data_IF_852199435939
#
_entry.id   IF_852199435939
#
_cell.length_a   1.000
_cell.length_b   1.000
_cell.length_c   1.000
_cell.angle_alpha   90.00
_cell.angle_beta   90.00
_cell.angle_gamma   90.00
#
_symmetry.space_group_name_H-M   'P 1'
#
loop_
_entity.id
_entity.type
_entity.pdbx_description
1 polymer ?
#
# COMPACT_ATOMS: atom_id res chain seq x y z
N UNK A 1 -7.31 -49.04 12.29
CA UNK A 1 -8.35 -49.97 11.73
C UNK A 1 -9.77 -49.06 12.11
N UNK A 2 -10.78 -48.32 11.71
CA UNK A 2 -11.97 -48.56 11.97
C UNK A 2 -12.93 -49.41 11.35
N UNK A 3 -13.67 -49.88 12.49
CA UNK A 3 -14.42 -51.24 12.76
C UNK A 3 -16.37 -50.65 13.01
N UNK A 4 -17.04 -50.97 12.39
CA UNK A 4 -18.22 -50.93 12.42
C UNK A 4 -18.98 -52.04 12.75
N UNK A 5 -19.48 -52.28 14.18
CA UNK A 5 -20.32 -53.45 14.37
C UNK A 5 -21.66 -53.18 14.92
N UNK A 6 -22.81 -53.88 14.36
CA UNK A 6 -23.90 -53.94 14.54
C UNK A 6 -24.25 -55.09 15.01
N UNK A 7 -26.19 -55.01 15.73
CA UNK A 7 -27.17 -56.32 15.73
C UNK A 7 -27.11 -57.15 14.20
N UNK A 8 -27.50 -56.29 13.15
CA UNK A 8 -27.77 -56.71 11.63
C UNK A 8 -26.45 -55.95 10.64
N UNK A 9 -26.31 -57.10 9.53
CA UNK A 9 -25.66 -56.40 8.58
C UNK A 9 -25.99 -55.41 7.38
N UNK A 10 -27.52 -55.25 7.93
CA UNK A 10 -27.99 -53.93 7.39
C UNK A 10 -28.14 -53.12 8.14
N UNK A 11 -28.14 -52.79 9.88
CA UNK A 11 -27.79 -51.93 10.74
C UNK A 11 -26.36 -51.15 10.35
N UNK A 12 -25.50 -51.62 9.92
CA UNK A 12 -23.54 -51.67 9.60
C UNK A 12 -23.95 -51.03 8.62
N UNK A 13 -24.31 -51.66 6.96
CA UNK A 13 -24.83 -50.81 5.72
C UNK A 13 -25.36 -49.49 6.09
N UNK A 14 -26.37 -49.31 6.60
CA UNK A 14 -27.02 -47.99 6.91
C UNK A 14 -26.17 -46.97 7.71
N UNK A 15 -25.42 -47.30 8.90
CA UNK A 15 -24.14 -47.18 9.32
C UNK A 15 -23.17 -46.29 8.71
N UNK A 16 -22.50 -47.17 7.83
CA UNK A 16 -21.85 -46.72 6.56
C UNK A 16 -22.27 -45.85 5.81
N UNK A 17 -23.28 -46.09 5.29
CA UNK A 17 -23.41 -44.93 4.43
C UNK A 17 -24.38 -43.43 5.06
N UNK A 18 -24.54 -43.66 5.87
CA UNK A 18 -24.74 -42.24 6.96
C UNK A 18 -23.31 -41.44 7.00
N UNK A 19 -22.34 -42.22 7.27
CA UNK A 19 -21.01 -41.52 8.11
C UNK A 19 -20.38 -41.02 6.37
N UNK A 20 -20.76 -41.99 5.56
CA UNK A 20 -20.03 -41.81 4.27
C UNK A 20 -20.77 -39.98 3.64
N UNK A 21 -21.89 -39.92 3.83
CA UNK A 21 -22.68 -39.40 3.53
C UNK A 21 -22.24 -37.90 4.31
N UNK A 22 -21.89 -37.92 6.06
CA UNK A 22 -21.79 -37.16 6.65
C UNK A 22 -20.09 -36.43 6.25
N UNK A 23 -19.54 -36.94 6.20
CA UNK A 23 -18.04 -36.86 5.67
C UNK A 23 -17.96 -36.16 4.35
N UNK A 24 -18.86 -36.34 3.28
CA UNK A 24 -19.21 -35.81 1.99
C UNK A 24 -19.81 -34.38 2.22
N UNK A 25 -20.72 -34.17 2.94
CA UNK A 25 -21.25 -32.79 3.56
C UNK A 25 -20.57 -32.32 3.45
N UNK A 26 -19.49 -32.53 4.81
CA UNK A 26 -18.40 -31.59 5.40
C UNK A 26 -17.55 -31.22 4.92
N UNK A 27 -17.15 -32.08 3.62
CA UNK A 27 -16.27 -31.18 2.88
C UNK A 27 -16.72 -30.09 1.55
N UNK A 28 -15.94 -29.08 2.05
CA UNK A 28 -15.68 -27.86 1.27
C UNK A 28 -14.53 -27.58 0.33
N UNK A 29 -14.70 -27.14 -0.32
CA UNK A 29 -13.94 -26.31 -1.33
C UNK A 29 -14.27 -25.06 -1.18
N UNK A 30 -13.06 -23.99 -0.95
CA UNK A 30 -13.42 -22.42 -1.50
C UNK A 30 -12.15 -21.60 -2.00
N UNK A 31 -12.08 -20.91 -2.81
CA UNK A 31 -11.24 -20.10 -3.69
C UNK A 31 -11.26 -18.66 -3.20
N UNK A 32 -9.97 -17.94 -3.35
CA UNK A 32 -9.63 -16.68 -3.06
C UNK A 32 -8.91 -16.34 -3.99
N UNK A 33 -9.20 -15.08 -4.80
CA UNK A 33 -9.03 -14.59 -6.27
C UNK A 33 -8.44 -13.30 -5.74
N UNK A 34 -7.48 -12.60 -5.73
CA UNK A 34 -7.00 -11.45 -5.53
C UNK A 34 -5.41 -11.00 -6.10
N UNK A 35 -5.29 -10.05 -6.76
CA UNK A 35 -3.99 -9.59 -7.73
C UNK A 35 -2.70 -9.37 -6.29
N UNK A 36 -3.07 -9.10 -5.08
CA UNK A 36 -2.23 -8.89 -4.11
C UNK A 36 -1.07 -10.21 -3.77
N UNK A 37 -2.01 -11.37 -4.16
CA UNK A 37 -1.52 -13.03 -4.00
C UNK A 37 -0.08 -13.33 -4.97
N UNK A 38 -0.02 -12.11 -5.65
CA UNK A 38 1.32 -12.37 -6.36
C UNK A 38 2.52 -11.41 -5.84
N UNK A 39 2.27 -10.83 -4.43
CA UNK A 39 2.94 -10.82 -3.28
C UNK A 39 3.34 -10.97 -2.52
N UNK A 40 2.50 -12.57 -2.53
CA UNK A 40 3.19 -13.13 -1.39
C UNK A 40 4.76 -13.65 -1.17
N UNK A 41 5.77 -13.43 -0.17
CA UNK A 41 6.80 -13.95 -0.11
C UNK A 41 7.00 -14.98 0.82
N UNK A 42 8.53 -15.39 0.90
CA UNK A 42 8.49 -16.67 1.57
C UNK A 42 7.61 -16.85 3.03
N UNK A 43 7.19 -15.71 3.73
CA UNK A 43 6.85 -15.71 5.29
C UNK A 43 5.25 -15.76 4.63
N UNK A 44 4.50 -15.30 4.05
CA UNK A 44 3.38 -15.98 3.23
C UNK A 44 3.30 -17.19 2.81
N UNK A 45 4.02 -18.08 2.05
CA UNK A 45 4.05 -19.22 1.36
C UNK A 45 4.33 -20.17 2.90
N UNK A 46 5.14 -19.75 3.72
CA UNK A 46 5.49 -20.60 5.25
C UNK A 46 4.35 -20.58 5.91
N UNK A 47 3.29 -19.51 5.84
CA UNK A 47 2.44 -19.53 6.71
C UNK A 47 1.32 -20.13 6.40
N UNK A 48 1.25 -20.36 4.99
CA UNK A 48 0.28 -21.21 4.07
C UNK A 48 0.31 -22.72 4.48
N UNK A 49 1.58 -23.08 4.75
CA UNK A 49 2.44 -24.28 4.65
C UNK A 49 2.10 -24.59 6.07
N UNK A 50 1.98 -23.60 6.99
CA UNK A 50 1.89 -24.10 8.00
C UNK A 50 0.55 -24.37 8.22
N UNK A 51 -0.75 -23.30 7.93
CA UNK A 51 -1.66 -23.30 8.41
C UNK A 51 -2.74 -24.44 7.54
N UNK A 52 -1.88 -25.22 6.33
CA UNK A 52 -2.40 -26.16 5.92
C UNK A 52 -2.15 -27.64 6.78
N UNK A 53 -0.84 -27.75 7.46
CA UNK A 53 -0.92 -28.53 8.20
C UNK A 53 -1.72 -28.55 9.61
N UNK A 54 -1.35 -27.42 10.20
CA UNK A 54 -2.41 -27.14 11.96
C UNK A 54 -3.90 -27.31 11.56
N UNK A 55 -4.52 -27.53 10.48
CA UNK A 55 -5.76 -27.38 10.13
C UNK A 55 -6.47 -28.64 9.32
N UNK A 56 -5.41 -29.33 8.57
CA UNK A 56 -5.41 -30.16 7.95
C UNK A 56 -6.69 -30.54 6.60
N UNK A 57 -5.97 -29.25 5.96
CA UNK A 57 -6.31 -28.67 4.65
C UNK A 57 -5.50 -29.13 3.57
N UNK A 58 -6.01 -28.77 2.06
CA UNK A 58 -5.45 -28.89 1.13
C UNK A 58 -5.39 -27.44 0.70
N UNK A 59 -4.03 -26.73 0.38
CA UNK A 59 -3.95 -25.00 -0.23
C UNK A 59 -2.93 -25.49 -1.24
N UNK A 60 -3.70 -24.65 -2.72
CA UNK A 60 -3.20 -24.72 -3.41
C UNK A 60 -2.91 -23.31 -4.23
N UNK A 61 -1.62 -22.79 -4.99
CA UNK A 61 -1.73 -21.47 -5.14
C UNK A 61 -1.42 -21.73 -6.56
N UNK A 62 -2.33 -20.85 -7.68
CA UNK A 62 -2.58 -21.21 -8.43
C UNK A 62 -2.24 -19.95 -9.00
N UNK A 63 -0.69 -19.88 -9.23
CA UNK A 63 -0.27 -18.41 -9.92
C UNK A 63 -0.48 -18.04 -11.77
N UNK A 64 -0.80 -19.36 -11.95
CA UNK A 64 -1.21 -19.15 -13.43
C UNK A 64 -2.43 -18.23 -13.73
N UNK A 65 -3.10 -18.02 -13.06
CA UNK A 65 -4.56 -17.57 -13.41
C UNK A 65 -4.37 -16.06 -12.99
N UNK A 66 -5.09 -15.28 -13.26
CA UNK A 66 -5.04 -13.70 -13.83
C UNK A 66 -7.03 -13.48 -13.21
N UNK A 67 -7.19 -12.73 -12.32
CA UNK A 67 -6.17 -12.72 -11.11
C UNK A 67 -5.81 -14.10 -10.52
N UNK A 68 -4.39 -14.42 -9.81
CA UNK A 68 -4.21 -15.32 -8.40
C UNK A 68 -5.13 -16.38 -7.72
N UNK A 69 -4.97 -17.24 -7.47
CA UNK A 69 -5.90 -17.75 -6.72
C UNK A 69 -5.49 -18.41 -5.81
N UNK A 70 -5.68 -18.31 -3.95
CA UNK A 70 -5.68 -19.49 -3.34
C UNK A 70 -7.02 -20.37 -3.33
N UNK A 71 -6.29 -21.64 -3.22
CA UNK A 71 -7.54 -22.74 -3.46
C UNK A 71 -7.21 -23.75 -1.91
N UNK A 72 -8.54 -23.92 -1.43
CA UNK A 72 -8.36 -24.51 -0.15
C UNK A 72 -9.51 -25.61 0.12
N UNK A 73 -9.66 -26.45 0.19
CA UNK A 73 -10.13 -28.10 0.30
C UNK A 73 -9.74 -28.37 1.45
N UNK A 74 -10.87 -29.37 2.09
CA UNK A 74 -10.86 -30.05 3.05
C UNK A 74 -12.34 -29.89 4.16
N UNK A 75 -12.14 -30.04 5.86
CA UNK A 75 -13.43 -29.92 6.24
C UNK A 75 -14.20 -28.76 6.48
N UNK A 76 -15.55 -28.08 6.68
CA UNK A 76 -16.09 -26.91 6.57
C UNK A 76 -15.40 -26.22 7.56
N UNK A 77 -15.51 -26.49 8.58
CA UNK A 77 -14.87 -25.34 9.80
C UNK A 77 -13.41 -24.97 9.32
N UNK A 78 -12.70 -25.95 9.12
CA UNK A 78 -11.45 -25.86 8.94
C UNK A 78 -10.98 -24.86 7.72
N UNK A 79 -11.43 -25.13 6.59
CA UNK A 79 -11.62 -24.33 5.00
C UNK A 79 -11.88 -23.05 5.44
N UNK A 80 -13.10 -22.48 6.31
CA UNK A 80 -14.03 -21.59 6.90
C UNK A 80 -12.35 -20.93 7.07
N UNK A 81 -11.51 -20.93 8.47
CA UNK A 81 -10.74 -20.95 9.19
C UNK A 81 -9.58 -20.46 8.48
N UNK A 82 -9.48 -21.23 7.47
CA UNK A 82 -7.77 -20.98 6.31
C UNK A 82 -8.16 -19.82 5.75
N UNK A 83 -9.41 -19.84 4.91
CA UNK A 83 -9.72 -19.12 4.22
C UNK A 83 -10.09 -17.26 4.77
N UNK A 84 -10.31 -17.27 5.85
CA UNK A 84 -10.07 -16.02 6.91
C UNK A 84 -8.90 -15.43 7.11
N UNK A 85 -7.97 -16.42 7.44
CA UNK A 85 -6.54 -16.14 7.79
C UNK A 85 -5.86 -15.85 5.90
N UNK A 86 -5.99 -16.41 5.35
CA UNK A 86 -5.22 -15.89 3.94
C UNK A 86 -6.08 -14.33 3.48
N UNK A 87 -7.25 -14.08 3.51
CA UNK A 87 -7.68 -12.93 3.87
C UNK A 87 -7.28 -12.04 4.43
N UNK A 88 -6.81 -11.91 5.66
CA UNK A 88 -6.13 -11.44 6.60
C UNK A 88 -4.53 -11.08 6.10
N UNK A 89 -4.03 -12.44 5.52
CA UNK A 89 -2.51 -11.68 5.03
C UNK A 89 -3.14 -10.73 3.70
N UNK A 90 -3.69 -11.05 3.41
CA UNK A 90 -3.79 -9.95 1.80
C UNK A 90 -4.55 -8.71 1.74
N UNK A 91 -5.28 -8.38 2.96
CA UNK A 91 -5.36 -7.35 3.65
C UNK A 91 -4.11 -6.71 4.12
N UNK A 92 -2.99 -7.14 5.18
CA UNK A 92 -2.24 -6.81 5.52
C UNK A 92 -1.16 -5.93 4.49
N UNK A 93 -1.22 -6.85 3.44
CA UNK A 93 -0.45 -5.97 1.91
C UNK A 93 -1.14 -5.04 1.89
N UNK A 94 -2.48 -4.93 1.44
CA UNK A 94 -2.79 -3.96 1.19
C UNK A 94 -3.18 -2.47 2.03
N UNK A 95 -2.99 -2.92 3.55
CA UNK A 95 -2.79 -1.39 4.22
C UNK A 95 -1.19 -1.12 4.49
N UNK A 96 -0.43 -1.99 3.83
CA UNK A 96 1.06 -1.69 3.61
C UNK A 96 1.15 -0.77 2.48
N UNK A 97 0.71 -1.24 1.61
CA UNK A 97 0.99 -0.51 0.48
C UNK A 97 -0.31 0.74 0.13
N UNK A 98 -1.15 1.04 0.99
CA UNK A 98 -1.99 2.07 0.83
C UNK A 98 -1.26 3.05 2.41
N UNK A 99 -0.41 2.69 3.02
CA UNK A 99 0.26 3.37 3.83
C UNK A 99 1.67 4.04 3.76
N UNK A 100 1.91 3.47 2.72
CA UNK A 100 3.52 3.58 1.90
C UNK A 100 2.97 4.62 0.87
N UNK A 101 1.93 4.59 -0.07
CA UNK A 101 1.74 5.44 -0.68
C UNK A 101 0.87 6.94 0.01
N UNK A 102 0.46 6.77 1.15
CA UNK A 102 0.13 7.96 1.96
C UNK A 102 1.38 8.70 1.99
N UNK A 103 2.00 7.74 2.90
CA UNK A 103 3.71 8.58 2.84
C UNK A 103 3.84 9.19 1.84
N UNK A 104 4.28 8.59 0.76
CA UNK A 104 5.07 9.41 -0.27
C UNK A 104 4.52 10.63 -0.44
N UNK A 105 2.87 10.57 -0.53
CA UNK A 105 1.81 12.03 -1.05
C UNK A 105 2.23 12.83 -0.05
N UNK A 106 2.16 12.47 1.82
CA UNK A 106 2.46 13.61 2.90
C UNK A 106 3.98 14.57 2.25
N UNK A 107 5.18 13.37 2.15
CA UNK A 107 6.33 13.60 2.41
C UNK A 107 6.59 14.65 0.55
N UNK A 108 5.51 14.34 -0.20
CA UNK A 108 5.88 15.43 -1.28
C UNK A 108 5.20 16.80 -1.13
N UNK A 109 4.17 16.56 -0.22
CA UNK A 109 3.48 17.68 0.64
C UNK A 109 4.57 19.19 1.70
N UNK A 110 4.81 18.28 2.49
CA UNK A 110 5.60 18.61 3.71
C UNK A 110 6.64 17.90 3.97
N UNK A 111 7.99 18.63 4.62
CA UNK A 111 8.80 17.85 5.20
C UNK A 111 9.23 18.13 6.35
N UNK A 112 9.20 17.43 7.24
CA UNK A 112 9.58 17.14 8.74
C UNK A 112 11.24 17.12 8.80
N UNK A 113 11.94 17.55 9.22
CA UNK A 113 13.53 17.78 9.67
C UNK A 113 13.68 17.67 10.84
N UNK A 114 14.43 17.17 11.33
CA UNK A 114 15.28 17.10 12.62
C UNK A 114 16.74 17.99 12.39
N UNK A 115 17.22 18.22 13.65
CA UNK A 115 18.38 18.80 14.08
C UNK A 115 19.55 17.87 14.23
N UNK A 116 20.58 17.30 12.68
CA UNK A 116 21.33 16.44 12.75
C UNK A 116 22.96 17.49 13.81
N UNK A 117 23.75 16.28 13.35
CA UNK A 117 25.22 17.08 13.64
C UNK A 117 25.34 18.49 12.97
N UNK A 118 26.14 19.56 13.77
CA UNK A 118 26.42 20.50 13.18
C UNK A 118 25.13 21.15 12.59
N UNK A 119 24.31 21.72 13.31
CA UNK A 119 23.09 22.51 12.72
C UNK A 119 22.61 22.35 11.67
N UNK A 120 22.38 21.51 10.66
CA UNK A 120 22.28 20.91 10.25
C UNK A 120 20.90 20.29 9.92
N UNK A 121 20.00 20.00 9.14
CA UNK A 121 18.84 19.80 9.41
C UNK A 121 18.51 18.31 8.39
N UNK A 122 17.94 17.27 8.88
CA UNK A 122 18.33 15.90 8.33
C UNK A 122 16.60 15.74 8.11
N UNK A 123 15.95 15.45 7.08
CA UNK A 123 14.92 15.01 6.75
C UNK A 123 14.39 13.21 7.87
N UNK A 124 13.16 13.58 8.23
CA UNK A 124 12.52 11.74 8.79
C UNK A 124 12.62 11.17 7.07
N UNK A 125 12.44 9.47 7.46
CA UNK A 125 12.05 9.15 6.78
C UNK A 125 10.66 9.14 6.32
N UNK A 126 10.20 8.80 5.52
CA UNK A 126 8.52 8.90 4.84
C UNK A 126 7.33 8.38 5.27
N UNK A 127 7.34 7.63 6.40
CA UNK A 127 6.63 7.22 7.25
C UNK A 127 6.72 7.69 8.50
N UNK A 128 7.52 8.30 8.97
CA UNK A 128 7.59 9.16 10.21
C UNK A 128 7.39 10.44 10.11
N UNK A 129 7.80 10.86 8.92
CA UNK A 129 7.25 12.32 7.93
C UNK A 129 5.60 12.46 8.11
N UNK A 130 4.96 11.40 7.96
CA UNK A 130 3.72 11.17 7.35
C UNK A 130 3.12 11.38 9.19
N UNK A 131 3.74 10.44 9.76
CA UNK A 131 2.95 10.01 11.48
C UNK A 131 3.13 11.48 12.17
N UNK A 132 4.28 12.08 11.79
CA UNK A 132 4.78 13.74 12.39
C UNK A 132 3.17 14.97 11.99
N UNK A 133 3.74 14.65 10.57
CA UNK A 133 2.12 15.29 10.53
C UNK A 133 0.63 14.85 10.36
N UNK A 134 0.28 13.40 10.28
CA UNK A 134 -1.01 13.59 11.15
C UNK A 134 -1.33 13.62 12.63
N UNK A 135 -0.14 13.20 13.54
CA UNK A 135 -0.03 13.79 14.54
C UNK A 135 -0.47 15.46 14.81
N UNK A 136 0.42 16.17 13.71
CA UNK A 136 0.22 17.57 13.75
C UNK A 136 -1.68 17.77 13.55
N UNK A 137 -1.78 17.40 12.32
CA UNK A 137 -3.42 17.72 12.08
C UNK A 137 -4.24 17.10 13.33
N UNK A 138 -3.93 16.32 14.00
CA UNK A 138 -4.95 15.25 14.82
C UNK A 138 -4.37 16.29 16.56
N UNK A 139 -3.88 17.08 16.39
CA UNK A 139 -3.38 17.89 17.50
C UNK A 139 -3.00 17.11 18.81
N UNK A 140 -2.53 15.99 17.85
CA UNK A 140 -1.46 15.18 19.45
C UNK A 140 -0.60 16.14 20.24
N UNK A 141 -0.22 15.89 21.56
CA UNK A 141 0.89 16.78 21.56
C UNK A 141 2.16 16.17 21.49
N UNK A 142 2.28 14.50 21.94
CA UNK A 142 3.32 13.95 22.18
C UNK A 142 3.61 12.98 20.77
N UNK A 143 4.59 12.92 20.05
CA UNK A 143 4.53 11.30 19.35
C UNK A 143 6.08 10.95 19.50
N UNK A 144 6.38 9.76 20.04
CA UNK A 144 7.68 8.80 20.04
C UNK A 144 7.81 8.39 18.39
N UNK A 145 9.20 8.63 18.03
CA UNK A 145 9.83 8.64 17.08
C UNK A 145 11.59 7.90 17.22
N UNK A 146 11.70 7.21 16.25
CA UNK A 146 13.48 6.90 16.12
C UNK A 146 14.27 8.03 15.54
N UNK A 147 15.50 8.07 16.20
CA UNK A 147 16.52 9.19 15.10
C UNK A 147 17.68 8.02 15.69
N UNK A 148 18.51 7.94 14.60
CA UNK A 148 19.58 7.29 14.77
C UNK A 148 19.31 6.32 15.59
N UNK A 149 18.30 5.26 15.36
CA UNK A 149 18.01 4.03 16.23
C UNK A 149 18.04 4.25 17.86
N UNK A 150 18.16 5.68 18.12
CA UNK A 150 17.68 6.39 19.48
C UNK A 150 15.85 6.86 19.57
N UNK A 151 15.36 6.44 20.70
CA UNK A 151 14.24 6.90 20.89
C UNK A 151 14.13 8.34 21.25
N UNK A 152 12.76 9.31 20.96
CA UNK A 152 12.83 10.11 21.43
C UNK A 152 11.27 10.39 21.24
N UNK A 153 10.91 11.45 22.36
CA UNK A 153 9.53 11.95 21.78
C UNK A 153 9.23 13.73 21.50
N UNK A 154 8.73 13.45 20.54
CA UNK A 154 8.61 14.71 20.24
C UNK A 154 7.25 15.61 20.50
N UNK A 155 7.90 17.04 20.93
CA UNK A 155 6.58 17.47 21.20
C UNK A 155 6.11 18.62 20.16
N UNK A 156 4.98 18.50 18.86
CA UNK A 156 4.62 18.83 18.55
C UNK A 156 4.06 20.32 18.31
N UNK A 157 3.97 20.60 19.92
CA UNK A 157 3.89 22.38 20.19
C UNK A 157 4.88 23.03 20.13
N UNK A 158 6.16 22.98 20.61
CA UNK A 158 7.31 23.11 21.13
C UNK A 158 8.30 22.81 19.68
N UNK A 159 7.83 22.25 19.10
CA UNK A 159 8.78 21.52 17.74
C UNK A 159 10.20 21.09 18.38
N UNK A 160 10.30 20.43 19.96
CA UNK A 160 11.18 19.84 20.15
C UNK A 160 11.39 18.39 20.11
N UNK A 161 12.53 17.05 20.19
CA UNK A 161 12.27 15.76 20.57
C UNK A 161 13.06 16.05 21.58
N UNK A 162 13.00 15.14 22.84
CA UNK A 162 13.50 14.66 23.76
C UNK A 162 13.91 13.10 24.01
N UNK A 163 14.87 12.85 24.23
CA UNK A 163 15.53 11.66 24.33
C UNK A 163 15.35 11.39 25.92
N UNK A 164 15.74 9.64 26.08
CA UNK A 164 15.22 9.01 27.39
C UNK A 164 16.54 10.03 28.56
N UNK A 165 17.42 10.57 28.37
CA UNK A 165 18.41 11.08 29.03
C UNK A 165 18.15 12.77 28.92
N UNK A 166 16.93 13.19 28.59
CA UNK A 166 16.26 14.27 28.82
C UNK A 166 17.36 15.58 27.86
N UNK A 167 17.62 14.76 26.89
CA UNK A 167 18.39 16.11 25.85
C UNK A 167 17.79 16.13 24.76
N UNK A 168 17.69 17.29 24.55
CA UNK A 168 16.52 18.08 23.51
C UNK A 168 17.37 18.34 22.24
N UNK A 169 16.78 18.31 20.94
CA UNK A 169 16.75 18.55 19.86
C UNK A 169 15.62 19.12 19.26
N UNK A 170 16.10 20.29 18.23
CA UNK A 170 14.87 20.68 17.57
C UNK A 170 14.28 19.71 16.52
N UNK A 171 13.08 20.09 15.76
CA UNK A 171 12.51 19.68 14.62
C UNK A 171 11.83 20.59 13.49
N UNK A 172 11.81 20.82 12.75
CA UNK A 172 11.14 21.91 11.47
C UNK A 172 10.45 21.08 10.66
N UNK A 173 8.99 21.69 10.72
CA UNK A 173 8.24 21.51 9.71
C UNK A 173 8.57 22.03 8.04
N UNK A 174 8.74 21.79 7.40
CA UNK A 174 9.05 23.11 6.11
C UNK A 174 7.88 22.10 4.82
N UNK A 175 7.05 23.27 4.75
CA UNK A 175 6.01 23.30 3.30
C UNK A 175 6.50 22.90 2.23
N UNK A 176 6.17 22.27 1.68
CA UNK A 176 6.81 22.00 0.11
C UNK A 176 6.06 22.40 -0.85
N UNK A 177 5.16 23.36 -0.55
CA UNK A 177 4.56 24.00 -1.70
C UNK A 177 5.04 24.36 -3.38
N UNK A 178 4.26 23.78 -3.89
CA UNK A 178 4.87 23.87 -5.45
C UNK A 178 4.94 25.51 -5.86
N UNK A 179 4.13 26.28 -5.17
CA UNK A 179 3.66 27.70 -5.44
C UNK A 179 5.06 28.35 -5.02
N UNK A 180 5.47 28.21 -3.46
CA UNK A 180 6.79 28.75 -3.03
C UNK A 180 8.23 28.31 -3.89
N UNK A 181 8.29 27.42 -4.90
CA UNK A 181 8.86 27.73 -5.84
C UNK A 181 8.46 28.46 -7.01
N UNK A 182 8.62 29.73 -7.42
CA UNK A 182 8.08 30.67 -8.00
C UNK A 182 8.28 30.04 -9.78
N UNK A 183 7.93 29.21 -9.95
CA UNK A 183 7.98 28.56 -11.45
C UNK A 183 7.02 29.98 -12.28
N UNK A 184 7.78 30.67 -12.72
CA UNK A 184 7.37 32.18 -13.26
C UNK A 184 6.91 31.63 -14.52
N UNK A 185 5.88 31.79 -14.21
CA UNK A 185 4.62 30.91 -15.31
C UNK A 185 4.96 31.58 -16.29
N UNK A 186 4.79 32.04 -17.58
CA UNK A 186 5.17 32.72 -18.91
C UNK A 186 4.02 33.76 -18.88
N UNK A 187 4.54 34.86 -18.93
CA UNK A 187 3.86 36.35 -18.52
C UNK A 187 2.68 36.32 -19.78
N UNK A 188 2.54 35.67 -20.63
CA UNK A 188 1.73 35.25 -21.56
C UNK A 188 0.34 34.25 -21.15
N UNK A 189 0.84 33.43 -19.94
CA UNK A 189 -0.54 32.57 -19.72
C UNK A 189 -1.49 33.38 -18.77
N UNK A 190 -2.65 33.63 -19.28
CA UNK A 190 -3.67 33.69 -18.12
C UNK A 190 -3.96 33.06 -17.35
N UNK A 191 -4.66 33.54 -15.89
CA UNK A 191 -4.95 32.69 -15.18
C UNK A 191 -6.16 31.55 -15.27
N UNK A 192 -5.96 30.63 -14.60
CA UNK A 192 -7.09 29.44 -15.24
C UNK A 192 -8.37 29.35 -14.28
N UNK A 193 -8.93 30.36 -13.67
CA UNK A 193 -9.98 30.49 -12.63
C UNK A 193 -10.17 29.49 -12.34
N UNK A 194 -9.22 28.43 -11.70
CA UNK A 194 -9.79 27.47 -11.32
C UNK A 194 -10.18 26.10 -11.96
N UNK A 195 -10.13 26.15 -13.15
CA UNK A 195 -10.26 25.55 -14.15
C UNK A 195 -9.01 24.12 -13.74
N UNK A 196 -9.28 23.17 -13.79
CA UNK A 196 -8.72 22.14 -13.24
C UNK A 196 -7.67 22.10 -15.64
N UNK A 197 -8.32 22.30 -16.17
CA UNK A 197 -7.38 22.51 -17.63
C UNK A 197 -8.33 23.41 -18.53
N UNK A 198 -7.44 24.56 -18.60
CA UNK A 198 -7.68 25.12 -19.92
C UNK A 198 -6.98 25.19 -21.16
N UNK A 199 -7.80 24.83 -22.37
CA UNK A 199 -7.71 24.21 -23.47
C UNK A 199 -7.40 25.53 -24.21
N UNK A 200 -6.65 26.29 -24.59
CA UNK A 200 -6.15 27.27 -24.85
C UNK A 200 -6.08 27.15 -26.58
N UNK A 201 -6.12 27.66 -27.51
CA UNK A 201 -5.84 27.69 -29.19
C UNK A 201 -4.87 28.18 -29.47
N UNK A 202 -3.50 28.06 -29.51
CA UNK A 202 -2.24 28.59 -30.02
C UNK A 202 -2.14 28.81 -31.34
N UNK A 203 -2.40 30.12 -31.92
CA UNK A 203 -2.29 30.40 -33.18
C UNK A 203 -0.67 30.17 -33.57
N UNK A 204 -0.31 29.86 -35.12
CA UNK A 204 0.85 29.38 -35.47
C UNK A 204 1.76 31.19 -35.24
N UNK A 205 1.25 32.28 -35.32
CA UNK A 205 1.84 33.61 -35.00
C UNK A 205 1.57 33.77 -34.13
N UNK A 206 1.78 32.94 -32.66
CA UNK A 206 1.66 33.70 -31.16
C UNK A 206 3.85 33.37 -31.11
N UNK A 207 4.19 34.39 -30.21
CA UNK A 207 5.60 34.03 -30.16
C UNK A 207 5.97 32.54 -29.21
N UNK A 208 5.27 32.27 -28.64
CA UNK A 208 5.38 30.76 -27.95
C UNK A 208 5.10 29.73 -28.56
N UNK A 209 4.57 29.76 -29.82
CA UNK A 209 4.09 28.94 -30.90
C UNK A 209 5.90 29.08 -31.96
N UNK A 210 6.49 29.98 -31.91
CA UNK A 210 7.39 29.89 -32.77
C UNK A 210 8.55 29.43 -32.31
N UNK A 211 8.75 30.15 -30.15
CA UNK A 211 9.55 29.57 -30.13
C UNK A 211 9.60 27.97 -29.58
N UNK A 212 8.91 27.32 -29.50
CA UNK A 212 8.53 25.75 -29.65
C UNK A 212 8.95 25.26 -31.10
N UNK A 213 8.44 25.63 -31.76
CA UNK A 213 8.72 25.30 -33.23
C UNK A 213 10.16 25.79 -33.77
N UNK A 214 10.69 26.88 -32.91
CA UNK A 214 12.24 26.82 -33.83
C UNK A 214 13.00 26.05 -32.58
N UNK A 215 12.41 25.74 -31.49
CA UNK A 215 13.28 24.71 -31.10
C UNK A 215 13.27 23.70 -31.09
N UNK A 216 12.24 22.90 -31.54
CA UNK A 216 11.82 21.47 -31.85
C UNK A 216 12.23 21.78 -33.27
N UNK A 217 12.63 22.00 -33.94
CA UNK A 217 13.47 21.81 -35.61
C UNK A 217 14.54 22.25 -35.24
N UNK A 218 15.10 22.25 -33.96
CA UNK A 218 16.93 22.65 -33.87
C UNK A 218 17.21 21.19 -33.52
N UNK A 219 16.55 20.23 -33.21
CA UNK A 219 16.60 18.62 -32.61
C UNK A 219 15.86 18.29 -33.99
N UNK A 220 15.08 18.20 -34.19
CA UNK A 220 14.23 17.41 -35.39
C UNK A 220 14.10 18.16 -36.59
N UNK A 221 14.86 18.23 -37.68
CA UNK A 221 14.72 19.49 -38.69
C UNK A 221 14.06 18.94 -39.68
N UNK A 222 13.68 17.30 -39.69
CA UNK A 222 13.26 16.68 -41.01
C UNK A 222 11.57 16.62 -40.35
N UNK A 223 10.96 17.23 -39.56
CA UNK A 223 9.71 17.02 -39.05
C UNK A 223 8.75 18.39 -39.04
N UNK A 224 7.66 18.01 -39.18
CA UNK A 224 6.21 19.34 -39.48
C UNK A 224 6.02 19.00 -38.17
N UNK A 225 5.45 20.24 -37.46
CA UNK A 225 4.08 20.19 -36.54
C UNK A 225 3.27 20.33 -37.17
N UNK A 226 2.19 18.98 -36.71
CA UNK A 226 0.50 19.14 -37.15
C UNK A 226 -0.35 19.58 -36.17
N UNK A 227 -1.15 20.00 -36.15
CA UNK A 227 -2.84 20.04 -35.14
C UNK A 227 -3.19 18.77 -35.22
N UNK A 228 -2.99 18.10 -33.98
CA UNK A 228 -4.20 17.56 -33.80
C UNK A 228 -5.81 17.44 -34.23
N UNK A 229 -6.49 17.33 -34.77
CA UNK A 229 -7.90 17.33 -35.11
C UNK A 229 -8.43 16.37 -33.71
#
# INVERSE_FOLDING_TARGET
>A
TFQICGESQKDVDATESWIKNLILKEQLENSISDELIEKFDERQIDALADLQRRKHVTIQLENKLSPPCVKISGISRDVWFVSTEVQKMIQKIKDFEEEQSKAELVYNLVEWRYQGSNDSFVAFDKLTNMQLEDAKITKKTHLPVKIKKKNYTVDLNTLQATDDQGKTINIQRVPKNEDKQSIELPVQWEDMQEERVKLVNLKPSHQEYLDVQNKFRKTCPSFVIEKVK
#
